data_IF_103592037002
#
_entry.id   IF_103592037002
#
_cell.length_a   1.000
_cell.length_b   1.000
_cell.length_c   1.000
_cell.angle_alpha   90.00
_cell.angle_beta   90.00
_cell.angle_gamma   90.00
#
_symmetry.space_group_name_H-M   'P 1'
#
loop_
_entity.id
_entity.type
_entity.pdbx_description
1 polymer ?
#
# COMPACT_ATOMS: atom_id res chain seq x y z
N UNK A 1 16.21 -1.74 -5.17
CA UNK A 1 14.97 -1.60 -6.05
C UNK A 1 14.35 -0.83 -6.24
N UNK A 2 13.80 -0.06 -5.02
CA UNK A 2 12.46 1.27 -5.47
C UNK A 2 13.11 2.71 -5.65
N UNK A 3 14.53 2.88 -5.50
CA UNK A 3 15.71 4.05 -6.64
C UNK A 3 15.74 3.53 -7.59
N UNK A 4 16.23 2.51 -8.29
CA UNK A 4 16.24 2.12 -9.73
C UNK A 4 14.85 2.70 -10.16
N UNK A 5 13.70 2.01 -9.52
CA UNK A 5 12.34 2.00 -10.05
C UNK A 5 11.70 3.40 -10.37
N UNK A 6 12.16 4.38 -9.08
CA UNK A 6 12.06 5.78 -9.16
C UNK A 6 13.04 6.70 -10.51
N UNK A 7 14.22 6.11 -10.43
CA UNK A 7 15.23 6.67 -11.30
C UNK A 7 14.82 6.29 -12.46
N UNK A 8 14.48 5.06 -12.76
CA UNK A 8 13.69 5.00 -14.67
C UNK A 8 12.24 5.53 -15.04
N UNK A 9 11.70 6.28 -13.79
CA UNK A 9 10.47 6.86 -13.88
C UNK A 9 9.01 6.08 -13.79
N UNK A 10 9.40 5.13 -12.91
CA UNK A 10 8.24 4.17 -12.58
C UNK A 10 7.55 4.69 -11.25
N UNK A 11 6.63 5.61 -11.19
CA UNK A 11 5.50 6.38 -10.72
C UNK A 11 4.13 5.52 -10.02
N UNK A 12 3.95 4.32 -10.48
CA UNK A 12 2.66 4.17 -9.68
C UNK A 12 3.45 3.06 -9.15
N UNK A 13 3.22 2.85 -7.72
CA UNK A 13 3.81 1.85 -6.38
C UNK A 13 2.00 1.32 -6.11
N UNK A 14 2.64 -0.02 -6.49
CA UNK A 14 1.14 -1.21 -5.71
C UNK A 14 1.61 -1.86 -4.73
N UNK A 15 0.56 -2.49 -4.04
CA UNK A 15 0.82 -2.89 -2.69
C UNK A 15 -0.79 -3.26 -2.36
N UNK A 16 -0.48 -4.55 -1.15
CA UNK A 16 -1.91 -5.01 -0.87
C UNK A 16 -1.32 -4.90 1.17
N UNK A 17 -2.55 -5.48 1.48
CA UNK A 17 -2.27 -5.77 3.20
C UNK A 17 -2.07 -6.89 3.24
N UNK A 18 -2.26 -7.98 2.57
CA UNK A 18 -1.89 -9.14 2.75
C UNK A 18 -0.17 -9.29 1.96
N UNK A 19 0.38 -8.24 1.34
CA UNK A 19 1.92 -8.15 1.23
C UNK A 19 2.48 -8.44 2.88
N UNK A 20 3.15 -9.52 3.10
CA UNK A 20 4.35 -9.51 4.02
C UNK A 20 5.56 -10.13 3.80
N UNK A 21 6.70 -9.84 4.98
CA UNK A 21 7.54 -10.30 4.39
C UNK A 21 8.30 -10.55 6.39
N UNK A 22 9.69 -11.19 6.48
CA UNK A 22 10.49 -11.27 7.91
C UNK A 22 10.08 -10.25 8.89
N UNK A 23 10.10 -9.14 8.06
CA UNK A 23 9.83 -7.48 8.96
C UNK A 23 8.09 -6.83 8.99
N UNK A 24 7.41 -7.85 8.72
CA UNK A 24 5.65 -7.52 8.66
C UNK A 24 5.42 -6.75 6.96
N UNK A 25 4.51 -6.06 7.26
CA UNK A 25 3.85 -5.57 6.36
C UNK A 25 4.65 -4.67 5.39
N UNK A 26 5.25 -5.14 3.92
CA UNK A 26 5.69 -4.21 3.10
C UNK A 26 5.76 -2.88 2.78
N UNK A 27 4.31 -2.41 3.47
CA UNK A 27 3.95 -0.56 2.84
C UNK A 27 4.73 0.12 4.18
N UNK A 28 5.26 -0.88 5.17
CA UNK A 28 5.92 -0.04 6.15
C UNK A 28 7.25 0.52 5.10
N UNK A 29 8.04 -0.37 4.94
CA UNK A 29 8.84 -0.06 4.30
C UNK A 29 8.87 1.16 3.30
N UNK A 30 7.41 0.96 2.25
CA UNK A 30 7.44 1.87 1.25
C UNK A 30 6.79 3.09 1.60
N UNK A 31 6.50 2.98 2.57
CA UNK A 31 6.00 4.47 3.28
C UNK A 31 6.83 4.99 3.90
N UNK A 32 8.23 4.75 4.21
CA UNK A 32 9.43 5.17 4.92
C UNK A 32 10.29 5.57 3.50
N UNK A 33 10.29 4.94 2.82
CA UNK A 33 11.24 5.42 1.21
C UNK A 33 10.80 6.88 0.48
N UNK A 34 9.48 6.58 0.50
CA UNK A 34 8.14 7.70 -0.22
C UNK A 34 7.77 9.04 0.59
N UNK A 35 8.22 8.67 1.74
CA UNK A 35 7.77 10.11 3.07
C UNK A 35 8.85 11.04 2.38
N UNK A 36 9.85 10.88 1.54
CA UNK A 36 10.59 12.00 0.90
C UNK A 36 9.50 13.31 0.03
N UNK A 37 9.68 14.49 0.33
CA UNK A 37 8.43 15.20 -0.24
C UNK A 37 8.52 14.85 -1.72
N UNK A 38 9.25 14.80 -2.58
CA UNK A 38 10.00 14.69 -4.10
C UNK A 38 8.83 13.16 -4.52
N UNK A 39 9.69 12.35 -3.45
CA UNK A 39 8.98 10.96 -4.04
C UNK A 39 7.46 10.85 -3.61
N UNK A 40 6.60 11.36 -2.40
CA UNK A 40 5.80 11.73 -2.29
C UNK A 40 5.05 12.13 -3.43
N UNK A 41 5.26 13.46 -3.61
CA UNK A 41 4.15 13.96 -4.59
C UNK A 41 4.36 13.35 -6.40
N UNK A 42 5.76 12.45 -6.75
CA UNK A 42 5.53 12.00 -7.90
C UNK A 42 5.07 10.53 -7.89
N UNK A 43 4.94 10.15 -6.70
CA UNK A 43 4.53 8.79 -6.44
C UNK A 43 2.74 8.25 -6.28
N UNK A 44 2.76 7.57 -7.25
CA UNK A 44 1.23 7.47 -7.11
C UNK A 44 1.07 5.99 -6.71
N UNK A 45 0.72 5.77 -4.92
CA UNK A 45 0.46 5.09 -4.11
C UNK A 45 -0.79 4.31 -4.39
N UNK A 46 -0.77 3.14 -4.90
CA UNK A 46 -2.58 2.00 -4.45
C UNK A 46 -1.64 1.07 -3.45
N UNK A 47 -3.10 0.31 -3.05
CA UNK A 47 -3.36 -0.60 -1.97
C UNK A 47 -4.24 -1.24 -2.00
N UNK A 48 -4.68 -2.65 -2.12
CA UNK A 48 -5.79 -3.40 -1.78
C UNK A 48 -5.84 -4.06 -1.03
N UNK A 49 -7.31 -4.40 -0.42
CA UNK A 49 -8.02 -5.05 0.60
C UNK A 49 -8.42 -6.02 0.48
N UNK A 50 -9.17 -6.82 1.30
CA UNK A 50 -10.25 -7.86 0.93
C UNK A 50 -9.92 -9.35 0.59
N UNK A 51 -8.74 -9.24 0.51
CA UNK A 51 -8.27 -11.06 -0.23
C UNK A 51 -8.56 -11.47 1.45
N UNK A 52 -9.08 -12.82 1.03
CA UNK A 52 -9.15 -13.88 2.13
C UNK A 52 -9.38 -15.41 0.97
N UNK A 53 -8.89 -16.62 2.22
CA UNK A 53 -9.38 -17.72 1.70
C UNK A 53 -10.82 -18.07 1.33
N UNK A 54 -11.90 -17.34 1.23
CA UNK A 54 -13.09 -17.37 1.07
C UNK A 54 -13.98 -16.76 0.05
N UNK A 55 -12.47 -15.99 -0.78
CA UNK A 55 -12.94 -14.88 -1.76
C UNK A 55 -13.09 -13.53 -0.64
N UNK A 56 -13.19 -12.92 -1.89
CA UNK A 56 -13.02 -11.23 -1.98
C UNK A 56 -14.34 -10.72 -0.67
N UNK A 57 -13.44 -10.31 0.43
CA UNK A 57 -14.31 -9.68 1.42
C UNK A 57 -14.87 -7.99 0.99
N UNK A 58 -16.02 -7.58 1.28
CA UNK A 58 -15.94 -6.04 0.93
C UNK A 58 -16.64 -5.31 2.08
N UNK A 59 -17.33 -6.21 3.19
CA UNK A 59 -18.30 -5.12 4.10
C UNK A 59 -18.05 -4.20 4.74
N UNK A 60 -18.33 -3.15 5.05
CA UNK A 60 -17.77 -1.54 5.30
C UNK A 60 -17.38 -1.86 6.32
N UNK A 61 -17.76 -2.67 7.71
CA UNK A 61 -16.45 -2.55 8.87
C UNK A 61 -14.91 -3.01 8.30
N UNK A 62 -15.17 -4.29 7.66
CA UNK A 62 -13.80 -4.85 7.33
C UNK A 62 -12.94 -3.97 6.53
N UNK A 63 -14.14 -3.47 5.50
CA UNK A 63 -12.91 -2.14 4.30
C UNK A 63 -12.42 -0.96 5.34
N UNK A 64 -13.49 0.02 6.54
CA UNK A 64 -13.04 0.67 7.02
C UNK A 64 -11.15 -0.01 8.08
N UNK A 65 -11.85 -1.38 8.37
CA UNK A 65 -11.00 -1.75 9.35
C UNK A 65 -9.48 -2.05 8.67
N UNK A 66 -9.38 -2.51 7.57
CA UNK A 66 -8.15 -2.60 6.92
C UNK A 66 -7.68 -1.51 6.05
N UNK A 67 -8.53 -0.22 5.49
CA UNK A 67 -8.16 0.98 5.66
C UNK A 67 -6.85 1.36 6.95
N UNK A 68 -7.50 1.32 7.87
CA UNK A 68 -7.09 2.62 9.01
C UNK A 68 -5.40 1.46 9.56
N UNK A 69 -5.53 0.09 9.26
CA UNK A 69 -4.42 -0.87 9.68
C UNK A 69 -3.21 -0.72 8.46
N UNK A 70 -3.70 -0.34 7.06
CA UNK A 70 -2.46 0.37 6.23
C UNK A 70 -2.34 1.62 6.54
N UNK A 71 -3.01 2.50 6.88
CA UNK A 71 -2.35 3.75 7.22
C UNK A 71 -1.94 4.08 8.27
N UNK A 72 -1.80 2.43 9.38
CA UNK A 72 -1.25 3.00 10.54
C UNK A 72 0.56 2.62 10.25
N UNK A 73 0.49 1.69 9.17
CA UNK A 73 1.73 0.92 8.57
C UNK A 73 2.21 1.72 7.67
N UNK A 74 2.01 2.29 6.84
CA UNK A 74 2.52 3.09 6.09
C UNK A 74 2.76 4.85 6.06
N UNK A 75 1.79 5.56 7.17
CA UNK A 75 1.83 6.89 7.76
C UNK A 75 1.53 7.38 6.72
N UNK A 76 1.21 7.29 5.38
CA UNK A 76 0.81 8.54 4.29
C UNK A 76 -0.50 8.38 3.96
N UNK A 77 -1.19 9.07 3.06
CA UNK A 77 -2.49 8.85 2.27
C UNK A 77 -2.00 8.49 0.85
N UNK A 78 -2.99 7.23 0.82
CA UNK A 78 -3.09 6.46 -0.27
C UNK A 78 -3.93 7.14 -1.63
N UNK A 79 -3.66 6.94 -2.98
CA UNK A 79 -4.66 7.42 -4.26
C UNK A 79 -5.52 6.54 -4.31
N UNK A 80 -5.21 5.09 -4.47
CA UNK A 80 -5.88 4.34 -5.01
C UNK A 80 -6.14 3.43 -3.86
N UNK A 81 -7.61 2.93 -3.68
CA UNK A 81 -7.31 1.82 -2.30
C UNK A 81 -8.64 0.98 -2.94
N UNK A 82 -8.17 -0.57 -3.09
CA UNK A 82 -9.26 -1.44 -3.95
C UNK A 82 -9.22 -2.44 -3.41
N UNK A 83 -10.81 -3.59 -4.14
CA UNK A 83 -10.52 -4.71 -3.22
C UNK A 83 -9.84 -5.49 -4.16
N UNK A 84 -9.40 -6.58 -3.36
CA UNK A 84 -8.80 -7.59 -4.11
C UNK A 84 -9.35 -8.60 -4.26
N UNK A 85 -9.66 -8.44 -5.81
CA UNK A 85 -10.45 -9.83 -6.18
C UNK A 85 -12.03 -8.91 -5.95
#
# INVERSE_FOLDING_TARGET
LLDSAFKAGCTLYDTANAYLDSSGNVSSILGRYIRDPDKRHSIFLATKFGFTMQGARGDPEYVKKQCYQFEAWCGLYIHLYYQHD
#
